data_IF_415300160660
#
_entry.id   IF_415300160660
#
_cell.length_a   1.000
_cell.length_b   1.000
_cell.length_c   1.000
_cell.angle_alpha   90.00
_cell.angle_beta   90.00
_cell.angle_gamma   90.00
#
_symmetry.space_group_name_H-M   'P 1'
#
loop_
_entity.id
_entity.type
_entity.pdbx_description
1 polymer ?
#
# COMPACT_ATOMS: atom_id res chain seq x y z
N UNK A 1 43.86 4.98 -6.60
CA UNK A 1 42.60 5.21 -5.89
C UNK A 1 41.24 4.82 -7.17
N UNK A 2 40.83 3.60 -6.67
CA UNK A 2 39.59 2.87 -8.29
C UNK A 2 38.52 3.96 -8.22
N UNK A 3 38.29 5.14 -9.14
CA UNK A 3 37.00 5.17 -9.42
C UNK A 3 35.59 4.59 -9.11
N UNK A 4 36.22 3.74 -10.01
CA UNK A 4 34.97 2.57 -10.33
C UNK A 4 34.18 2.18 -8.58
N UNK A 5 35.11 1.55 -8.40
CA UNK A 5 34.88 1.23 -6.63
C UNK A 5 33.97 2.19 -5.86
N UNK A 6 34.13 3.40 -5.50
CA UNK A 6 33.84 4.55 -5.13
C UNK A 6 32.97 4.81 -5.49
N UNK A 7 32.26 4.98 -7.20
CA UNK A 7 31.00 5.50 -7.51
C UNK A 7 30.12 4.68 -7.03
N UNK A 8 30.48 2.65 -7.48
CA UNK A 8 29.80 1.56 -6.72
C UNK A 8 29.24 1.87 -5.71
N UNK A 9 29.98 2.59 -4.53
CA UNK A 9 29.79 2.48 -2.68
C UNK A 9 28.78 3.66 -2.71
N UNK A 10 28.67 4.46 -3.84
CA UNK A 10 28.21 6.53 -3.74
C UNK A 10 26.72 5.45 -4.09
N UNK A 11 27.17 4.66 -5.13
CA UNK A 11 25.16 4.82 -5.65
C UNK A 11 24.70 3.21 -4.45
N UNK A 12 25.71 2.68 -3.88
CA UNK A 12 24.95 1.40 -3.09
C UNK A 12 24.22 2.13 -1.56
N UNK A 13 24.78 3.07 -0.98
CA UNK A 13 25.00 4.49 -0.30
C UNK A 13 23.43 5.21 -0.63
N UNK A 14 23.73 5.62 -1.47
CA UNK A 14 22.35 6.21 -2.42
C UNK A 14 21.21 5.18 -1.88
N UNK A 15 21.15 4.08 -2.65
CA UNK A 15 20.03 3.27 -2.81
C UNK A 15 19.85 2.96 -1.34
N UNK A 16 20.41 2.17 -0.36
CA UNK A 16 20.19 2.24 1.16
C UNK A 16 19.13 3.35 1.36
N UNK A 17 19.38 4.37 1.50
CA UNK A 17 18.96 5.98 1.90
C UNK A 17 17.38 5.74 1.24
N UNK A 18 17.54 5.10 -0.05
CA UNK A 18 16.53 5.68 -0.81
C UNK A 18 15.06 4.40 -0.13
N UNK A 19 15.49 3.46 0.09
CA UNK A 19 14.98 2.11 0.92
C UNK A 19 14.09 2.79 2.10
N UNK A 20 15.02 3.06 2.73
CA UNK A 20 14.72 3.78 4.03
C UNK A 20 13.48 4.56 4.17
N UNK A 21 13.20 5.72 3.06
CA UNK A 21 12.65 6.57 2.76
C UNK A 21 11.00 5.48 2.65
N UNK A 22 11.17 4.79 1.99
CA UNK A 22 9.39 4.15 2.24
C UNK A 22 9.43 2.68 2.80
N UNK A 23 10.10 3.12 4.15
CA UNK A 23 9.10 1.62 4.81
C UNK A 23 9.47 2.71 6.09
N UNK A 24 8.58 2.38 6.82
CA UNK A 24 8.44 2.72 8.75
C UNK A 24 7.40 1.49 8.74
N UNK A 25 7.68 1.52 10.71
CA UNK A 25 6.95 0.57 11.28
C UNK A 25 5.48 0.59 11.61
N UNK A 26 4.77 0.01 11.10
CA UNK A 26 3.33 0.41 11.40
C UNK A 26 3.22 -0.48 12.74
N UNK A 27 2.57 0.02 13.60
CA UNK A 27 1.89 -0.26 14.73
C UNK A 27 1.05 -1.35 14.78
N UNK A 28 -0.17 -1.08 13.88
CA UNK A 28 -1.54 -2.15 13.20
C UNK A 28 -0.98 -3.10 13.16
N UNK A 29 0.15 -3.38 12.26
CA UNK A 29 0.78 -4.32 11.47
C UNK A 29 1.36 -5.17 12.28
N UNK A 30 2.04 -4.51 13.52
CA UNK A 30 3.48 -4.88 14.26
C UNK A 30 4.19 -5.24 13.58
N UNK A 31 4.44 -4.51 13.06
CA UNK A 31 6.06 -4.96 11.62
C UNK A 31 6.48 -3.84 10.85
N UNK A 32 7.68 -3.42 10.58
CA UNK A 32 8.45 -2.57 9.68
C UNK A 32 7.39 -3.21 8.10
N UNK A 33 6.67 -1.88 7.45
CA UNK A 33 5.72 -2.10 6.43
C UNK A 33 6.53 -1.31 5.16
N UNK A 34 6.26 -1.62 3.74
CA UNK A 34 6.70 -0.58 2.94
C UNK A 34 5.87 0.55 3.20
N UNK A 35 5.83 1.67 2.07
CA UNK A 35 5.26 3.05 2.37
C UNK A 35 4.91 3.06 1.00
N UNK A 36 3.43 3.24 0.39
CA UNK A 36 3.42 3.77 -0.61
C UNK A 36 2.18 4.89 -0.87
N UNK A 37 2.78 6.02 -1.57
CA UNK A 37 2.10 7.64 -1.95
C UNK A 37 0.70 6.83 -2.14
N UNK A 38 -0.20 8.11 -2.48
CA UNK A 38 -1.50 7.74 -3.11
C UNK A 38 -1.05 7.47 -4.40
N UNK A 39 -0.59 7.95 -5.03
CA UNK A 39 0.19 7.90 -6.64
C UNK A 39 0.45 6.40 -6.84
N UNK A 40 0.91 5.97 -5.80
CA UNK A 40 2.25 4.27 -6.42
C UNK A 40 0.54 3.27 -5.60
N UNK A 41 -0.31 3.79 -5.03
CA UNK A 41 -1.33 2.68 -4.20
C UNK A 41 -2.76 3.15 -5.40
N UNK A 42 -2.82 4.01 -6.56
CA UNK A 42 -3.32 4.25 -7.20
C UNK A 42 -3.17 3.19 -8.50
N UNK A 43 -1.49 3.47 -8.74
CA UNK A 43 -1.09 2.99 -9.75
C UNK A 43 -1.02 0.79 -9.81
N UNK A 44 -0.33 0.57 -8.23
CA UNK A 44 -0.44 -0.54 -7.81
C UNK A 44 -2.03 -1.46 -7.69
N UNK A 45 -2.79 -0.30 -7.46
CA UNK A 45 -4.33 -0.88 -7.32
C UNK A 45 -5.14 -1.31 -8.29
N UNK A 46 -5.14 -0.50 -9.16
CA UNK A 46 -5.88 -0.12 -10.45
C UNK A 46 -7.63 1.12 -9.65
N UNK A 47 -7.31 1.38 -8.83
CA UNK A 47 -7.97 2.03 -7.72
C UNK A 47 -8.33 3.51 -7.89
N UNK A 48 -9.23 4.01 -7.83
CA UNK A 48 -8.93 5.26 -7.88
C UNK A 48 -8.80 6.23 -6.41
N UNK A 49 -7.92 7.65 -6.67
CA UNK A 49 -7.34 7.87 -5.46
C UNK A 49 -8.55 8.75 -4.34
N UNK A 50 -10.12 8.54 -4.91
CA UNK A 50 -11.28 8.91 -3.90
C UNK A 50 -11.15 7.28 -3.09
N UNK A 51 -11.19 6.50 -3.93
CA UNK A 51 -11.62 4.94 -3.19
C UNK A 51 -10.43 4.62 -2.32
N UNK A 52 -9.41 5.29 -2.25
CA UNK A 52 -8.37 4.70 -1.78
C UNK A 52 -8.18 5.56 -0.48
N UNK A 53 -8.64 6.87 -0.43
CA UNK A 53 -9.04 7.63 0.90
C UNK A 53 -10.40 7.45 1.26
N UNK A 54 -11.63 7.03 0.86
CA UNK A 54 -12.11 6.20 1.41
C UNK A 54 -11.84 4.75 2.55
N UNK A 55 -11.23 3.84 1.87
CA UNK A 55 -10.61 2.95 2.82
C UNK A 55 -9.81 3.32 3.91
N UNK A 56 -9.08 4.66 3.50
CA UNK A 56 -8.54 5.04 4.89
C UNK A 56 -9.00 5.97 5.99
N UNK A 57 -10.13 6.38 5.16
CA UNK A 57 -10.92 6.63 6.73
C UNK A 57 -11.98 6.37 7.20
N UNK A 58 -12.11 4.84 6.67
CA UNK A 58 -13.04 3.44 7.24
C UNK A 58 -11.88 2.73 7.54
N UNK A 59 -10.71 3.19 7.94
CA UNK A 59 -9.83 2.20 8.93
C UNK A 59 -9.89 1.09 8.02
N UNK A 60 -10.03 0.52 6.65
CA UNK A 60 -9.84 -0.74 6.07
C UNK A 60 -8.14 -0.58 5.61
N UNK A 61 -7.30 0.86 5.44
CA UNK A 61 -6.23 0.39 5.16
C UNK A 61 -5.44 1.74 6.06
N UNK A 62 -4.07 1.51 6.98
CA UNK A 62 -3.37 1.93 7.43
C UNK A 62 -2.83 3.28 7.17
N UNK A 63 -3.21 4.51 7.57
CA UNK A 63 -2.56 5.47 7.17
C UNK A 63 -1.17 5.59 8.28
N UNK A 64 0.23 5.94 7.50
CA UNK A 64 1.17 6.11 8.40
C UNK A 64 1.66 7.50 7.90
N UNK A 65 2.49 8.70 8.86
CA UNK A 65 2.97 9.87 8.76
C UNK A 65 4.67 9.40 8.51
N UNK A 66 5.44 9.93 7.47
CA UNK A 66 6.56 9.93 7.49
C UNK A 66 7.08 10.73 8.61
N UNK A 67 8.41 11.07 8.11
CA UNK A 67 8.88 12.16 9.47
C UNK A 67 8.97 13.05 8.52
N UNK A 68 8.40 13.68 7.59
CA UNK A 68 7.91 15.02 6.93
C UNK A 68 6.53 15.42 7.15
N UNK A 69 5.94 14.43 7.60
CA UNK A 69 4.49 14.65 7.79
C UNK A 69 3.60 13.96 6.77
N UNK A 70 4.19 13.70 5.52
CA UNK A 70 3.33 13.34 4.50
C UNK A 70 2.60 12.22 4.95
N UNK A 71 1.01 11.76 4.69
CA UNK A 71 1.08 10.91 4.56
C UNK A 71 0.31 9.69 3.71
N UNK A 72 1.15 8.51 3.89
CA UNK A 72 1.57 7.57 3.21
C UNK A 72 0.70 6.06 3.45
N UNK A 73 0.54 5.45 3.10
CA UNK A 73 -0.54 4.00 3.08
C UNK A 73 0.33 3.03 3.39
N UNK A 74 0.51 2.13 4.67
CA UNK A 74 1.05 0.88 4.37
C UNK A 74 0.83 -0.01 3.43
N UNK A 75 1.52 -0.49 3.04
CA UNK A 75 1.42 -1.47 1.64
C UNK A 75 0.75 -3.20 2.02
N UNK A 76 1.33 -3.43 2.99
CA UNK A 76 0.56 -4.61 3.53
C UNK A 76 -1.19 -4.74 3.91
N UNK A 77 -1.53 -3.54 4.32
CA UNK A 77 -2.94 -3.34 4.66
C UNK A 77 -3.37 -2.44 3.49
N UNK A 78 -2.85 -2.63 2.33
CA UNK A 78 -3.46 -2.25 1.15
C UNK A 78 -3.62 -3.22 -0.07
N UNK A 79 -2.51 -4.36 0.61
CA UNK A 79 -2.61 -5.65 -0.62
C UNK A 79 -4.02 -6.46 0.30
N UNK A 80 -3.75 -6.85 1.39
CA UNK A 80 -5.14 -7.11 2.25
C UNK A 80 -6.68 -6.95 2.37
N UNK A 81 -6.68 -5.65 2.06
CA UNK A 81 -7.80 -4.80 1.67
C UNK A 81 -8.09 -4.90 0.10
N UNK A 82 -7.32 -5.38 -0.69
CA UNK A 82 -7.44 -5.41 -1.81
C UNK A 82 -7.46 -7.13 -2.29
N UNK A 83 -7.40 -7.86 -1.69
CA UNK A 83 -7.37 -8.97 -1.79
C UNK A 83 -8.83 -9.86 -1.20
N UNK A 84 -8.94 -8.79 -0.12
CA UNK A 84 -10.55 -9.23 0.75
C UNK A 84 -11.32 -8.55 0.16
N UNK A 85 -11.61 -7.76 -1.31
CA UNK A 85 -12.34 -6.98 -1.87
C UNK A 85 -12.39 -7.20 -3.09
N UNK A 86 -11.31 -8.31 -3.71
CA UNK A 86 -11.44 -9.51 -4.50
C UNK A 86 -12.12 -10.92 -4.05
N UNK A 87 -12.06 -10.58 -3.08
CA UNK A 87 -13.57 -12.18 -2.48
C UNK A 87 -14.36 -12.18 -2.41
N UNK A 88 -14.83 -10.59 -1.87
CA UNK A 88 -16.37 -10.25 -2.16
C UNK A 88 -16.53 -9.75 -3.41
N UNK A 89 -16.47 -10.27 -4.39
CA UNK A 89 -17.06 -9.93 -5.48
C UNK A 89 -18.27 -9.72 -5.50
N UNK A 90 -19.20 -8.80 -5.08
CA UNK A 90 -21.06 -8.63 -4.89
C UNK A 90 -21.19 -9.71 -5.85
N UNK A 91 -21.86 -10.82 -5.58
CA UNK A 91 -23.19 -11.37 -5.96
C UNK A 91 -24.41 -10.68 -6.19
N UNK A 92 -24.59 -10.08 -7.41
CA UNK A 92 -25.62 -9.14 -8.24
C UNK A 92 -26.35 -9.63 -7.39
N UNK A 93 -27.27 -8.86 -6.93
CA UNK A 93 -28.70 -8.80 -6.15
C UNK A 93 -29.59 -9.24 -6.71
N UNK A 94 -29.47 -9.73 -8.21
CA UNK A 94 -30.06 -10.88 -8.87
C UNK A 94 -30.21 -12.15 -8.78
N UNK A 95 -28.62 -12.49 -8.54
CA UNK A 95 -28.22 -13.90 -8.26
C UNK A 95 -28.69 -14.76 -7.30
N UNK A 96 -28.91 -13.86 -5.84
CA UNK A 96 -29.36 -13.97 -4.33
C UNK A 96 -30.57 -14.75 -4.79
N UNK A 97 -31.76 -13.59 -5.48
CA UNK A 97 -32.96 -13.82 -5.71
C UNK A 97 -33.39 -15.33 -6.36
N UNK A 98 -32.39 -15.64 -7.54
CA UNK A 98 -32.61 -17.26 -7.89
C UNK A 98 -32.14 -18.55 -7.19
N UNK A 99 -31.67 -18.28 -6.17
CA UNK A 99 -31.11 -19.45 -5.13
C UNK A 99 -32.46 -19.57 -4.06
N UNK A 100 -33.04 -18.37 -3.51
CA UNK A 100 -34.40 -19.22 -3.04
C UNK A 100 -35.49 -19.30 -3.45
N UNK A 101 -35.62 -20.49 -4.84
CA UNK A 101 -36.67 -19.91 -5.65
C UNK A 101 -36.49 -22.13 -5.51
N UNK A 102 -35.69 -22.73 -5.07
CA UNK A 102 -35.41 -24.46 -5.14
C UNK A 102 -36.56 -24.79 -4.19
#
# INVERSE_FOLDING_TARGET
>A
MDLVKVIREIQRKKAERERWKNQAFCFLCNQQVSLLSFQQAVELGEESRQRIIELAENNLIHRIHNSRGEVLICQNSFLEARTDSQKTLPLCPEFLKSLETV
#
